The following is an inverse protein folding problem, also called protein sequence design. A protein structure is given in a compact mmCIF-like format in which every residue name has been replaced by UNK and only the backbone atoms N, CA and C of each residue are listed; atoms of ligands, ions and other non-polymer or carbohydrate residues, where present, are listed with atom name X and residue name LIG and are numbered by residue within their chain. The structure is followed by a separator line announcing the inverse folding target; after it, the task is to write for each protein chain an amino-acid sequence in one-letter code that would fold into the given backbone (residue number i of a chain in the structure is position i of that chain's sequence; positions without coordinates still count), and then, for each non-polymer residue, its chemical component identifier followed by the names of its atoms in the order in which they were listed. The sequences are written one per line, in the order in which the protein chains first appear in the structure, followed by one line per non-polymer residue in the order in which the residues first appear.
data_IF_712430923024
#
_entry.id   IF_712430923024
#
_cell.length_a   1.000
_cell.length_b   1.000
_cell.length_c   1.000
_cell.angle_alpha   90.00
_cell.angle_beta   90.00
_cell.angle_gamma   90.00
#
_symmetry.space_group_name_H-M   'P 1'
#
loop_
_entity.id
_entity.type
_entity.pdbx_description
1 polymer ?
#
# COMPACT_ATOMS: atom_id res chain seq x y z
N UNK A 1 2.22 18.89 6.17
CA UNK A 1 3.07 18.22 5.46
C UNK A 1 3.60 18.72 4.18
N UNK A 2 4.80 18.25 3.89
CA UNK A 2 5.38 18.81 2.43
C UNK A 2 5.57 17.44 1.77
N UNK A 3 5.91 17.30 0.54
CA UNK A 3 6.49 16.36 0.09
C UNK A 3 7.48 15.94 0.38
N UNK A 4 8.43 16.87 0.67
CA UNK A 4 9.86 16.34 1.20
C UNK A 4 9.60 15.40 2.68
N UNK A 5 8.90 15.68 3.42
CA UNK A 5 8.21 14.75 4.94
C UNK A 5 7.63 14.03 4.82
N UNK A 6 6.82 14.02 3.55
CA UNK A 6 6.13 12.64 3.28
C UNK A 6 7.18 11.75 2.79
N UNK A 7 8.34 11.89 1.94
CA UNK A 7 9.08 11.09 1.46
C UNK A 7 10.23 10.46 2.62
N UNK A 8 10.72 11.46 2.90
CA UNK A 8 11.44 11.07 4.43
C UNK A 8 10.81 10.07 5.46
N UNK A 9 9.55 10.23 5.61
CA UNK A 9 9.19 9.17 6.21
C UNK A 9 7.98 7.98 6.03
N UNK A 10 8.03 7.50 4.34
CA UNK A 10 7.37 6.42 4.19
C UNK A 10 8.38 6.00 4.14
N UNK A 11 7.50 4.63 4.61
CA UNK A 11 8.05 3.08 4.54
C UNK A 11 8.02 2.05 3.85
N UNK A 12 7.71 2.88 2.57
CA UNK A 12 7.43 2.10 1.09
C UNK A 12 9.14 2.20 0.51
N UNK A 13 9.66 0.95 -0.05
CA UNK A 13 11.20 1.46 -0.47
C UNK A 13 10.86 2.30 -1.58
N UNK A 14 12.17 2.91 -2.58
CA UNK A 14 11.83 3.95 -3.38
C UNK A 14 11.04 2.92 -4.74
N UNK A 15 10.72 3.57 -5.05
CA UNK A 15 10.77 3.16 -7.07
C UNK A 15 11.69 2.75 -7.66
N UNK A 16 12.26 1.80 -8.46
CA UNK A 16 13.83 1.53 -9.08
C UNK A 16 13.84 2.36 -9.77
N UNK A 17 15.16 3.28 -10.56
CA UNK A 17 14.63 4.38 -11.39
C UNK A 17 15.36 3.18 -13.36
N UNK A 18 15.79 2.13 -13.22
CA UNK A 18 16.20 1.21 -14.04
C UNK A 18 15.06 0.48 -14.34
N UNK A 19 14.01 0.35 -14.19
CA UNK A 19 12.16 -0.13 -14.17
C UNK A 19 11.49 0.14 -15.20
N UNK A 20 11.23 0.03 -16.68
CA UNK A 20 10.75 1.00 -16.88
C UNK A 20 9.45 -0.33 -17.94
N UNK A 21 10.21 -1.63 -18.07
CA UNK A 21 9.08 -2.58 -18.92
C UNK A 21 7.75 -2.98 -17.77
N UNK A 22 6.70 -3.08 -18.66
CA UNK A 22 5.02 -2.96 -17.97
C UNK A 22 5.03 -4.28 -17.21
N UNK A 23 5.54 -5.26 -17.48
CA UNK A 23 5.38 -6.56 -16.30
C UNK A 23 5.99 -6.19 -15.21
N UNK A 24 8.07 -6.08 -14.92
CA UNK A 24 8.46 -5.47 -14.38
C UNK A 24 8.04 -3.92 -13.03
N UNK A 25 7.28 -2.81 -13.82
CA UNK A 25 6.41 -2.40 -13.13
C UNK A 25 5.74 -2.75 -12.17
N UNK A 26 4.73 -3.52 -12.91
CA UNK A 26 3.57 -4.57 -11.89
C UNK A 26 4.45 -5.46 -10.90
N UNK A 27 5.10 -5.89 -11.33
CA UNK A 27 5.77 -6.98 -10.13
C UNK A 27 6.53 -5.78 -9.08
N UNK A 28 7.19 -5.00 -9.55
CA UNK A 28 7.24 -4.06 -8.31
C UNK A 28 5.73 -3.00 -7.58
N UNK A 29 5.11 -2.74 -7.84
CA UNK A 29 3.81 -2.48 -7.95
C UNK A 29 3.13 -3.15 -6.87
N UNK A 30 2.98 -4.37 -7.23
CA UNK A 30 2.44 -5.83 -6.35
C UNK A 30 3.30 -5.57 -4.96
N UNK A 31 4.43 -5.33 -4.77
CA UNK A 31 5.32 -5.62 -3.93
C UNK A 31 4.93 -4.25 -2.93
N UNK A 32 4.91 -2.86 -3.44
CA UNK A 32 4.78 -1.72 -2.42
C UNK A 32 3.13 -2.14 -2.05
N UNK A 33 2.18 -2.34 -2.99
CA UNK A 33 0.86 -2.53 -2.63
C UNK A 33 0.73 -3.17 -1.37
N UNK A 34 1.53 -4.85 -2.01
CA UNK A 34 1.42 -5.53 -0.67
C UNK A 34 2.11 -4.67 0.87
N UNK A 35 3.26 -3.98 1.09
CA UNK A 35 3.46 -3.07 1.91
C UNK A 35 2.80 -2.36 2.84
N UNK A 36 1.98 -1.41 1.84
CA UNK A 36 1.13 -0.37 1.85
C UNK A 36 -0.09 -1.33 2.60
N UNK A 37 -0.50 -2.31 2.00
CA UNK A 37 -1.82 -3.23 3.12
C UNK A 37 -1.69 -3.88 4.30
N UNK A 38 -0.61 -4.42 4.10
CA UNK A 38 0.14 -4.48 5.83
C UNK A 38 0.17 -3.54 6.57
N UNK A 39 0.98 -2.52 6.25
CA UNK A 39 0.81 -1.42 7.25
C UNK A 39 -0.31 -0.56 7.67
N UNK A 40 -1.46 -0.72 6.86
CA UNK A 40 -2.39 -0.43 6.72
C UNK A 40 -3.85 -1.21 7.66
N UNK A 41 -3.47 -2.04 7.42
CA UNK A 41 -4.23 -3.20 8.12
C UNK A 41 -3.33 -3.40 9.84
N UNK A 42 -2.24 -3.38 10.46
CA UNK A 42 -1.37 -3.10 11.53
C UNK A 42 -2.05 -1.46 11.62
N UNK A 43 -1.98 -0.19 11.08
CA UNK A 43 -2.61 0.82 12.03
C UNK A 43 -4.39 0.80 12.54
N UNK A 44 -4.94 -0.16 11.55
CA UNK A 44 -6.36 -0.67 12.15
C UNK A 44 -6.39 -1.17 13.51
N UNK A 45 -5.44 -1.88 13.81
CA UNK A 45 -5.33 -2.46 15.28
C UNK A 45 -4.31 -1.56 16.11
N UNK A 46 -3.71 -0.49 15.52
CA UNK A 46 -3.14 0.33 16.52
C UNK A 46 -3.96 1.10 16.80
N UNK A 47 -5.12 1.74 16.07
CA UNK A 47 -5.95 2.25 16.15
C UNK A 47 -7.30 2.12 17.35
N UNK A 48 -7.61 0.61 16.86
CA UNK A 48 -8.22 -0.11 18.15
C UNK A 48 -8.04 -0.70 19.15
N UNK A 49 -6.80 -0.72 19.24
CA UNK A 49 -5.54 -0.46 21.04
C UNK A 49 -5.91 0.80 21.23
N UNK A 50 -5.91 1.47 20.60
CA UNK A 50 -6.24 3.08 21.50
C UNK A 50 -7.87 3.81 21.87
N UNK A 51 -8.42 2.57 21.36
CA UNK A 51 -9.86 2.83 21.39
C UNK A 51 -10.72 3.97 20.27
N UNK A 52 -9.84 4.13 19.68
CA UNK A 52 -10.25 5.24 18.64
C UNK A 52 -11.15 4.01 17.50
N UNK A 53 -12.41 4.73 17.32
CA UNK A 53 -13.22 3.42 16.70
C UNK A 53 -13.24 4.40 15.20
N UNK A 54 -13.04 5.20 15.10
CA UNK A 54 -13.59 6.24 13.61
C UNK A 54 -12.13 6.05 13.01
N UNK A 55 -10.84 6.43 13.43
CA UNK A 55 -10.00 5.79 12.75
C UNK A 55 -9.48 4.78 12.38
N UNK A 56 -10.21 3.91 13.02
CA UNK A 56 -10.17 2.44 13.09
C UNK A 56 -11.14 2.35 11.62
N UNK A 57 -12.09 2.37 11.32
CA UNK A 57 -12.80 2.23 10.52
C UNK A 57 -12.45 3.02 9.13
N UNK A 58 -12.00 4.24 9.60
CA UNK A 58 -11.26 5.12 8.36
C UNK A 58 -10.43 3.92 7.29
N UNK A 59 -9.44 3.12 8.69
CA UNK A 59 -8.46 2.68 7.85
C UNK A 59 -8.81 1.24 7.25
N UNK A 60 -9.78 0.88 7.96
CA UNK A 60 -11.29 -0.48 7.24
C UNK A 60 -11.40 -0.15 6.05
N UNK A 61 -12.18 1.33 5.47
CA UNK A 61 -12.47 1.66 4.52
C UNK A 61 -11.03 1.97 3.28
N UNK A 62 -9.80 2.11 4.03
CA UNK A 62 -8.52 2.59 3.00
C UNK A 62 -8.13 0.74 2.87
N UNK A 63 -8.06 -0.33 3.35
CA UNK A 63 -7.85 -1.44 3.25
C UNK A 63 -8.14 -2.44 2.51
N UNK A 64 -9.44 -2.05 1.93
CA UNK A 64 -10.81 -2.87 1.00
C UNK A 64 -10.13 -2.46 -0.55
N UNK A 65 -9.92 -1.32 -0.26
CA UNK A 65 -9.36 -0.14 -1.51
C UNK A 65 -8.15 -0.73 -1.97
N UNK A 66 -7.05 -0.60 -1.28
CA UNK A 66 -5.70 -0.90 -1.33
C UNK A 66 -6.01 -2.55 -1.80
N UNK A 67 -6.23 -3.53 -1.31
CA UNK A 67 -6.43 -5.01 -1.20
C UNK A 67 -7.18 -4.94 -2.64
N UNK A 68 -8.44 -4.64 -2.96
CA UNK A 68 -8.58 -3.94 -4.28
C UNK A 68 -7.62 -3.85 -5.65
N UNK A 69 -7.23 -2.63 -5.06
CA UNK A 69 -6.05 -2.17 -6.50
C UNK A 69 -5.03 -3.66 -6.11
N UNK A 70 -4.29 -4.27 -5.28
CA UNK A 70 -3.40 -5.02 -5.55
C UNK A 70 -3.88 -6.61 -6.22
N UNK A 71 -4.89 -6.68 -6.06
CA UNK A 71 -5.62 -7.83 -6.79
C UNK A 71 -6.16 -7.48 -8.67
N UNK A 72 -6.07 -6.35 -8.64
CA UNK A 72 -5.79 -5.90 -10.00
C UNK A 72 -4.66 -6.49 -10.42
N UNK A 73 -3.54 -5.61 -9.98
CA UNK A 73 -2.35 -5.77 -10.20
C UNK A 73 -1.84 -7.17 -10.58
N UNK A 74 -2.24 -8.58 -9.57
CA UNK A 74 -1.54 -9.30 -9.37
C UNK A 74 -2.63 -10.29 -10.64
N UNK A 75 -3.99 -9.93 -10.85
CA UNK A 75 -4.78 -10.38 -11.81
C UNK A 75 -3.72 -10.29 -13.27
N UNK A 76 -3.37 -9.61 -13.78
CA UNK A 76 -2.68 -9.05 -14.89
C UNK A 76 -1.35 -9.76 -14.43
N UNK A 77 -0.60 -9.77 -13.77
CA UNK A 77 0.67 -10.94 -13.80
C UNK A 77 0.43 -12.19 -13.99
N UNK A 78 -0.90 -12.47 -13.22
CA UNK A 78 -1.00 -14.37 -14.16
C UNK A 78 -1.60 -14.13 -15.14
N UNK A 79 -2.32 -13.03 -15.79
CA UNK A 79 -2.79 -13.24 -17.21
C UNK A 79 -1.30 -13.31 -18.37
N UNK A 80 -0.24 -13.21 -17.87
CA UNK A 80 1.03 -12.79 -18.43
C UNK A 80 1.68 -13.72 -18.91
#
# INVERSE_FOLDING_TARGET
GTARMAAEQSTLPEFPDDVFDGKQCLEVLAERFGNYAATTRAAIDTAADHEDQDTSDLFTEVSRTVDKNLWFIDAHLQSA
#
